data_IF_024835804052
#
_entry.id   IF_024835804052
#
_cell.length_a   1.000
_cell.length_b   1.000
_cell.length_c   1.000
_cell.angle_alpha   90.00
_cell.angle_beta   90.00
_cell.angle_gamma   90.00
#
_symmetry.space_group_name_H-M   'P 1'
#
loop_
_entity.id
_entity.type
_entity.pdbx_description
1 polymer ?
#
# COMPACT_ATOMS: atom_id res chain seq x y z
N UNK A 1 -4.23 2.43 14.84
CA UNK A 1 -4.25 2.00 13.86
C UNK A 1 -3.50 3.12 12.58
N UNK A 2 -2.53 2.65 11.66
CA UNK A 2 -2.04 3.56 10.45
C UNK A 2 -2.72 2.63 9.38
N UNK A 3 -2.99 3.78 8.81
CA UNK A 3 -4.02 3.84 7.06
C UNK A 3 -2.88 4.50 6.58
N UNK A 4 -2.79 3.92 5.23
CA UNK A 4 -1.64 4.50 4.24
C UNK A 4 -2.77 4.33 3.06
N UNK A 5 -2.93 5.23 2.34
CA UNK A 5 -4.08 5.40 1.38
C UNK A 5 -3.24 5.85 0.18
N UNK A 6 -4.32 6.77 -0.44
CA UNK A 6 -4.85 7.91 -1.54
C UNK A 6 -6.05 8.26 -1.43
N UNK A 7 -6.34 9.64 -1.29
CA UNK A 7 -7.36 10.61 -0.75
C UNK A 7 -8.99 10.05 -2.62
N UNK A 8 -7.53 10.14 -3.69
CA UNK A 8 -8.31 9.40 -4.68
C UNK A 8 -8.44 8.25 -4.95
N UNK A 9 -8.53 7.41 -3.84
CA UNK A 9 -8.43 5.48 -4.19
C UNK A 9 -9.29 5.65 -3.85
N UNK A 10 -10.85 4.94 -4.66
CA UNK A 10 -12.36 4.33 -3.95
C UNK A 10 -11.80 3.98 -3.47
N UNK A 11 -10.98 2.59 -3.29
CA UNK A 11 -11.03 0.99 -2.01
C UNK A 11 -10.87 1.84 -1.16
N UNK A 12 -9.87 2.71 -1.11
CA UNK A 12 -9.28 3.65 0.38
C UNK A 12 -10.73 4.25 0.90
N UNK A 13 -11.10 4.85 0.25
CA UNK A 13 -12.32 5.97 0.82
C UNK A 13 -13.80 4.65 1.38
N UNK A 14 -13.72 3.69 0.27
CA UNK A 14 -14.88 2.60 1.04
C UNK A 14 -14.22 2.12 2.46
N UNK A 15 -12.87 1.88 2.20
CA UNK A 15 -12.13 1.13 3.52
C UNK A 15 -12.64 2.03 5.12
N UNK A 16 -12.20 3.61 4.89
CA UNK A 16 -11.97 4.34 5.89
C UNK A 16 -13.56 4.30 6.45
N UNK A 17 -14.41 4.79 5.39
CA UNK A 17 -15.92 4.59 5.83
C UNK A 17 -16.44 3.77 6.35
N UNK A 18 -15.89 1.97 5.90
CA UNK A 18 -16.36 1.29 6.67
C UNK A 18 -15.43 1.08 8.36
N UNK A 19 -14.40 1.12 8.57
CA UNK A 19 -13.54 1.42 9.71
C UNK A 19 -14.24 2.40 10.78
N UNK A 20 -14.61 3.85 9.93
CA UNK A 20 -15.18 4.69 11.09
C UNK A 20 -16.19 4.12 11.79
N UNK A 21 -17.17 3.75 10.51
CA UNK A 21 -18.59 3.12 11.13
C UNK A 21 -18.42 1.84 12.39
N UNK A 22 -17.11 1.34 11.98
CA UNK A 22 -16.99 -0.13 13.11
C UNK A 22 -16.65 1.08 14.73
N UNK A 23 -16.23 2.00 14.58
CA UNK A 23 -15.72 2.47 15.60
C UNK A 23 -14.08 2.67 15.85
N UNK A 24 -13.76 2.50 15.10
CA UNK A 24 -11.97 2.38 14.71
C UNK A 24 -11.52 3.60 14.49
N UNK A 25 -10.40 3.24 15.24
CA UNK A 25 -9.58 4.77 15.65
C UNK A 25 -8.24 4.12 14.50
N UNK A 26 -7.87 5.48 13.43
CA UNK A 26 -6.38 5.09 12.97
C UNK A 26 -6.24 6.64 12.16
N UNK A 27 -5.28 6.42 11.99
CA UNK A 27 -3.64 7.83 11.39
C UNK A 27 -4.33 7.70 10.03
N UNK A 28 -4.86 8.49 8.99
CA UNK A 28 -4.48 8.59 7.64
C UNK A 28 -3.19 9.07 6.80
N UNK A 29 -2.58 8.44 6.85
CA UNK A 29 -1.78 8.50 6.15
C UNK A 29 -1.47 8.66 4.03
N UNK A 30 -1.50 9.67 3.21
CA UNK A 30 -1.34 9.66 2.00
C UNK A 30 -0.14 9.53 1.55
N UNK A 31 0.41 7.77 0.99
CA UNK A 31 1.41 7.55 0.40
C UNK A 31 2.14 8.70 -0.60
N UNK A 32 1.38 9.61 -1.33
CA UNK A 32 1.91 10.69 -2.49
C UNK A 32 2.09 11.88 -1.63
N UNK A 33 1.20 12.53 -0.71
CA UNK A 33 1.38 13.36 -0.24
C UNK A 33 1.94 14.03 1.07
N UNK A 34 2.54 12.73 1.82
CA UNK A 34 3.17 12.49 3.57
C UNK A 34 4.54 11.61 3.04
N UNK A 35 4.17 10.73 1.61
CA UNK A 35 5.02 9.90 1.37
C UNK A 35 5.52 8.53 2.37
N UNK A 36 6.08 7.50 2.20
CA UNK A 36 6.28 6.44 2.38
C UNK A 36 8.25 6.26 2.47
N UNK A 37 8.88 6.27 3.72
CA UNK A 37 10.17 6.01 4.06
C UNK A 37 10.50 4.52 2.45
N UNK A 38 12.05 4.90 2.30
CA UNK A 38 12.94 3.59 1.45
C UNK A 38 12.79 2.19 2.84
N UNK A 39 12.84 2.72 4.37
CA UNK A 39 13.02 1.99 5.25
C UNK A 39 11.55 1.05 5.80
N UNK A 40 10.83 2.10 5.82
CA UNK A 40 9.58 1.39 5.90
C UNK A 40 8.61 0.37 4.68
N UNK A 41 9.00 1.33 3.46
CA UNK A 41 9.00 0.03 2.38
C UNK A 41 9.83 -1.48 2.18
N UNK A 42 10.80 -0.79 2.73
CA UNK A 42 11.70 -2.01 3.05
C UNK A 42 11.19 -3.29 4.31
N UNK A 43 10.85 -2.95 5.22
CA UNK A 43 10.12 -2.90 6.02
C UNK A 43 8.57 -4.57 5.87
N UNK A 44 8.32 -3.54 5.10
CA UNK A 44 6.82 -3.99 4.30
C UNK A 44 7.43 -5.28 3.16
N UNK A 45 7.95 -4.98 2.39
CA UNK A 45 8.27 -6.08 1.47
C UNK A 45 9.21 -7.42 2.58
N UNK A 46 9.20 -7.39 3.33
CA UNK A 46 10.35 -8.02 4.31
C UNK A 46 9.30 -9.47 4.42
N UNK A 47 8.35 -8.24 5.24
CA UNK A 47 7.24 -8.93 6.29
C UNK A 47 6.04 -9.77 5.52
N UNK A 48 5.55 -8.88 4.25
CA UNK A 48 4.28 -9.43 3.31
C UNK A 48 5.03 -9.80 1.60
N UNK A 49 6.18 -9.83 1.22
CA UNK A 49 6.63 -10.13 0.57
C UNK A 49 6.32 -8.76 -0.79
N UNK A 50 7.69 -8.47 -1.42
CA UNK A 50 7.09 -7.09 -2.12
C UNK A 50 6.08 -7.21 -3.12
N UNK A 51 6.33 -8.17 -4.20
CA UNK A 51 5.06 -8.95 -5.13
C UNK A 51 3.68 -8.25 -4.39
N UNK A 52 2.95 -8.72 -2.81
CA UNK A 52 1.88 -8.20 -2.36
C UNK A 52 1.87 -6.84 -2.36
N UNK A 53 3.23 -5.80 -1.94
CA UNK A 53 2.86 -4.52 -2.01
C UNK A 53 3.11 -3.88 -3.36
N UNK A 54 3.85 -4.55 -4.28
CA UNK A 54 3.65 -3.63 -5.49
C UNK A 54 2.60 -3.72 -6.47
N UNK A 55 2.03 -2.50 -6.90
CA UNK A 55 0.94 -2.72 -7.84
C UNK A 55 1.20 -2.63 -9.00
N UNK A 56 1.28 -3.89 -9.76
CA UNK A 56 1.03 -4.07 -10.96
C UNK A 56 0.48 -3.71 -12.00
N UNK A 57 -0.93 -3.92 -11.43
CA UNK A 57 -2.39 -2.98 -12.21
C UNK A 57 -2.55 -2.18 -12.29
N UNK A 58 -1.74 -1.20 -11.53
CA UNK A 58 -1.98 0.58 -11.84
C UNK A 58 -1.26 1.13 -13.15
N UNK A 59 -2.18 1.93 -13.71
CA UNK A 59 -2.03 3.00 -14.57
C UNK A 59 -0.18 3.65 -14.69
N UNK A 60 0.26 3.61 -13.46
CA UNK A 60 2.10 3.80 -13.41
C UNK A 60 2.47 2.56 -13.41
N UNK A 61 2.12 1.38 -13.41
CA UNK A 61 2.80 0.49 -13.88
C UNK A 61 2.78 0.32 -15.52
N UNK A 62 1.86 0.32 -15.51
CA UNK A 62 1.38 0.16 -17.43
C UNK A 62 2.64 1.00 -18.02
N UNK A 63 2.78 2.95 -17.55
CA UNK A 63 3.53 3.58 -17.81
C UNK A 63 5.08 3.49 -17.85
N UNK A 64 4.85 2.98 -17.04
CA UNK A 64 6.89 2.20 -16.73
C UNK A 64 7.80 1.68 -18.10
N UNK A 65 8.66 1.72 -18.31
CA UNK A 65 9.34 1.35 -19.72
C UNK A 65 9.74 -0.03 -19.52
N UNK A 66 10.13 -0.85 -20.81
CA UNK A 66 10.28 -2.05 -20.46
C UNK A 66 11.48 -2.24 -19.59
N UNK A 67 12.41 -1.51 -19.54
CA UNK A 67 13.29 -1.63 -18.66
C UNK A 67 13.27 -1.74 -16.80
N UNK A 68 12.40 -1.00 -16.96
CA UNK A 68 11.94 -0.40 -15.21
C UNK A 68 11.13 -1.83 -14.86
N UNK A 69 10.54 -2.70 -15.41
CA UNK A 69 9.62 -3.40 -15.63
C UNK A 69 9.83 -5.27 -15.55
N UNK A 70 11.42 -5.46 -16.19
CA UNK A 70 12.26 -5.96 -16.15
C UNK A 70 13.01 -6.36 -15.58
N UNK A 71 13.42 -7.89 -14.60
CA UNK A 71 13.98 -8.32 -13.84
C UNK A 71 13.53 -7.72 -12.39
N UNK A 72 12.17 -7.16 -12.42
CA UNK A 72 12.11 -6.78 -10.62
C UNK A 72 12.48 -7.62 -9.93
N UNK A 73 12.96 -7.18 -8.75
CA UNK A 73 13.24 -7.78 -7.75
C UNK A 73 12.96 -6.68 -6.91
N UNK A 74 12.98 -7.61 -5.06
CA UNK A 74 12.73 -7.09 -4.19
C UNK A 74 13.31 -5.46 -4.32
N UNK A 75 14.57 -5.24 -4.64
CA UNK A 75 15.34 -3.89 -4.11
C UNK A 75 14.82 -2.72 -5.33
N UNK A 76 15.08 -3.39 -6.17
CA UNK A 76 14.08 -2.89 -7.62
C UNK A 76 12.37 -2.16 -7.41
N UNK A 77 11.91 -3.13 -6.77
CA UNK A 77 10.78 -3.13 -6.70
C UNK A 77 10.41 -1.81 -5.92
N UNK A 78 11.15 -1.59 -4.68
CA UNK A 78 11.31 -0.66 -3.40
C UNK A 78 11.31 0.61 -4.04
N UNK A 79 12.81 -0.04 -4.65
CA UNK A 79 12.71 1.89 -5.12
C UNK A 79 12.03 2.13 -6.20
N UNK A 80 11.45 1.34 -7.21
CA UNK A 80 10.28 1.89 -7.98
C UNK A 80 9.24 2.90 -7.24
N UNK A 81 8.65 2.22 -5.94
CA UNK A 81 7.78 2.48 -5.07
C UNK A 81 8.09 4.07 -4.68
N UNK A 82 9.51 3.99 -4.12
CA UNK A 82 9.50 5.16 -3.52
C UNK A 82 9.69 6.24 -4.58
N UNK A 83 10.16 5.52 -5.76
CA UNK A 83 10.21 6.82 -7.26
C UNK A 83 8.60 7.11 -7.67
N UNK A 84 7.79 6.06 -7.50
CA UNK A 84 6.77 6.67 -7.45
C UNK A 84 5.43 5.87 -6.65
N UNK A 85 5.39 6.37 -5.53
CA UNK A 85 4.43 5.69 -4.72
C UNK A 85 2.70 5.36 -5.28
N UNK A 86 2.49 6.19 -6.63
CA UNK A 86 1.40 5.16 -6.58
C UNK A 86 0.98 3.45 -7.01
N UNK A 87 2.34 3.06 -7.12
CA UNK A 87 3.00 1.75 -7.43
C UNK A 87 2.42 1.02 -6.11
N UNK A 88 2.55 1.82 -5.12
CA UNK A 88 2.32 1.06 -3.95
C UNK A 88 1.11 0.67 -3.97
N UNK A 89 0.74 -0.66 -3.26
CA UNK A 89 -0.37 -1.25 -3.19
C UNK A 89 -1.33 -0.55 -2.02
N UNK A 90 -2.90 -0.59 -2.65
CA UNK A 90 -3.71 0.56 -1.24
C UNK A 90 -4.96 -0.58 -1.30
N UNK A 91 -5.75 0.13 -0.25
CA UNK A 91 -5.04 0.70 1.35
C UNK A 91 -3.98 -0.63 2.13
N UNK A 92 -3.23 0.33 2.58
CA UNK A 92 -2.17 -0.58 3.46
C UNK A 92 -2.22 -0.51 5.40
N UNK A 93 -2.81 -1.16 5.84
CA UNK A 93 -3.13 -1.13 7.23
C UNK A 93 -2.28 -1.52 7.90
N UNK A 94 -1.88 -0.97 8.67
CA UNK A 94 -0.73 -1.27 10.14
C UNK A 94 -1.41 -1.36 11.16
N UNK A 95 -2.04 -2.71 12.07
CA UNK A 95 -2.32 -2.74 13.41
C UNK A 95 -1.31 -3.86 14.19
N UNK A 96 -0.42 -3.51 15.22
CA UNK A 96 0.56 -3.98 15.97
C UNK A 96 1.97 -3.52 14.84
N UNK A 97 1.65 -5.71 15.11
CA UNK A 97 2.95 -5.94 13.92
C UNK A 97 2.53 -6.65 12.89
N UNK A 98 0.81 -6.55 12.76
CA UNK A 98 0.54 -6.78 11.36
C UNK A 98 0.45 -5.93 10.49
N UNK A 99 0.49 -5.97 9.04
CA UNK A 99 0.41 -5.21 8.08
C UNK A 99 -0.68 -6.28 7.45
N UNK A 100 -1.75 -4.97 6.83
CA UNK A 100 -3.00 -5.66 5.80
C UNK A 100 -2.92 -5.23 3.98
N UNK A 101 -2.87 -5.55 3.24
CA UNK A 101 -2.92 -4.82 1.53
C UNK A 101 -3.92 -5.02 1.42
N UNK A 102 -4.62 -3.95 0.90
CA UNK A 102 -5.66 -4.05 -0.13
C UNK A 102 -7.02 -3.93 0.84
N UNK A 103 -8.33 -4.29 0.30
CA UNK A 103 -9.60 -4.16 1.03
C UNK A 103 -10.40 -5.41 0.56
N UNK A 104 -9.79 -6.38 1.17
CA UNK A 104 -10.54 -7.96 0.85
C UNK A 104 -10.99 -8.37 2.14
N UNK A 105 -11.75 -9.35 1.75
CA UNK A 105 -12.99 -10.02 2.92
C UNK A 105 -11.66 -10.68 4.24
N UNK A 106 -10.31 -11.07 3.95
CA UNK A 106 -9.69 -11.39 4.92
C UNK A 106 -8.99 -10.32 5.59
N UNK A 107 -9.21 -9.28 5.11
CA UNK A 107 -8.87 -7.77 5.21
C UNK A 107 -9.62 -7.14 6.37
N UNK A 108 -10.99 -7.26 5.80
CA UNK A 108 -11.97 -6.78 6.60
C UNK A 108 -12.28 -7.68 7.95
N UNK A 109 -12.38 -9.05 8.14
CA UNK A 109 -12.66 -10.10 9.40
C UNK A 109 -11.65 -9.90 10.44
N UNK A 110 -10.40 -9.32 9.72
CA UNK A 110 -8.82 -9.23 10.82
C UNK A 110 -9.26 -7.26 11.37
N UNK A 111 -9.52 -6.49 10.70
CA UNK A 111 -9.69 -4.95 11.44
C UNK A 111 -10.18 -4.65 11.15
N UNK A 112 -11.97 -4.49 11.11
CA UNK A 112 -13.03 -4.20 11.63
C UNK A 112 -13.75 -5.08 12.45
#
# INVERSE_FOLDING_TARGET
>A
MKFYGLTTCDTCRKAQKELRAAGRNFDVIDVRADGVSVQKLQDWASKIDWKTLLNTRSTTWRKLSPEDKDGVDEKKAVSLMATHPTLIKRPIIEKGEQIYVGWTSATKDAVL
#
